data_IF_409574712251
#
_entry.id   IF_409574712251
#
_cell.length_a   1.000
_cell.length_b   1.000
_cell.length_c   1.000
_cell.angle_alpha   90.00
_cell.angle_beta   90.00
_cell.angle_gamma   90.00
#
_symmetry.space_group_name_H-M   'P 1'
#
loop_
_entity.id
_entity.type
_entity.pdbx_description
1 polymer ?
#
# COMPACT_ATOMS: atom_id res chain seq x y z
N UNK A 1 4.44 0.01 2.02
CA UNK A 1 4.73 1.26 1.75
C UNK A 1 5.43 1.25 0.53
N UNK A 2 4.61 2.29 -0.49
CA UNK A 2 5.91 2.68 -1.68
C UNK A 2 6.71 3.38 -1.68
N UNK A 3 7.58 3.88 -1.77
CA UNK A 3 8.94 4.87 -1.65
C UNK A 3 9.61 4.85 -2.91
N UNK A 4 9.99 5.77 -3.47
CA UNK A 4 11.08 6.33 -4.42
C UNK A 4 12.61 5.78 -4.37
N UNK A 5 12.94 5.04 -5.01
CA UNK A 5 14.32 4.54 -4.61
C UNK A 5 15.29 4.89 -5.73
N UNK A 6 14.48 5.33 -7.40
CA UNK A 6 15.53 5.66 -8.40
C UNK A 6 14.64 7.03 -9.21
N UNK A 7 15.11 8.12 -9.75
CA UNK A 7 14.57 9.11 -10.41
C UNK A 7 14.80 8.74 -11.61
N UNK A 8 15.26 7.59 -12.43
CA UNK A 8 15.47 7.20 -13.49
C UNK A 8 14.04 6.87 -14.42
N UNK A 9 14.47 6.73 -15.37
CA UNK A 9 13.40 5.92 -16.39
C UNK A 9 12.07 6.38 -15.83
N UNK A 10 11.09 5.71 -16.45
CA UNK A 10 9.41 5.66 -16.07
C UNK A 10 9.25 6.19 -14.65
N UNK A 11 8.67 7.12 -13.95
CA UNK A 11 7.92 7.28 -13.01
C UNK A 11 8.12 6.11 -11.95
N UNK A 12 6.91 4.78 -12.42
CA UNK A 12 6.92 3.78 -11.76
C UNK A 12 8.14 3.10 -11.35
N UNK A 13 8.97 2.77 -12.85
CA UNK A 13 10.16 1.90 -12.27
C UNK A 13 11.42 2.41 -11.29
N UNK A 14 11.15 3.34 -10.66
CA UNK A 14 11.97 3.56 -9.29
C UNK A 14 11.45 3.70 -8.24
N UNK A 15 10.52 2.85 -8.23
CA UNK A 15 9.39 2.54 -6.75
C UNK A 15 9.68 0.80 -6.03
N UNK A 16 9.83 1.24 -5.05
CA UNK A 16 10.50 -0.08 -3.81
C UNK A 16 8.89 0.09 -3.17
N UNK A 17 9.04 -1.41 -2.55
CA UNK A 17 7.64 -1.50 -2.00
C UNK A 17 8.36 -2.18 -0.27
N UNK A 18 8.20 -1.22 0.58
CA UNK A 18 8.60 -1.51 1.75
C UNK A 18 7.48 -2.23 2.96
N UNK A 19 8.21 -3.01 3.69
CA UNK A 19 7.33 -3.46 5.14
C UNK A 19 7.69 -2.43 6.36
N UNK A 20 6.93 -1.74 6.79
CA UNK A 20 7.28 -0.59 7.30
C UNK A 20 6.34 -1.03 8.89
N UNK A 21 7.12 -1.13 9.85
CA UNK A 21 6.66 -0.77 11.51
C UNK A 21 5.71 0.08 11.77
N UNK A 22 5.18 0.28 12.23
CA UNK A 22 4.24 1.57 12.80
C UNK A 22 5.36 2.67 14.15
N UNK A 23 5.54 1.30 14.45
CA UNK A 23 6.11 1.85 15.66
C UNK A 23 7.53 2.17 15.81
N UNK A 24 8.11 2.40 14.13
CA UNK A 24 9.23 2.79 14.41
C UNK A 24 9.73 4.54 14.82
N UNK A 25 10.51 4.17 15.27
CA UNK A 25 11.17 6.27 15.63
C UNK A 25 10.82 6.98 14.41
N UNK A 26 10.00 8.15 14.26
CA UNK A 26 9.94 9.14 13.05
C UNK A 26 8.88 8.71 12.51
N UNK A 27 8.09 8.26 12.61
CA UNK A 27 6.64 7.83 12.25
C UNK A 27 5.62 8.76 13.32
N UNK A 28 4.94 9.69 12.84
CA UNK A 28 4.06 10.23 13.21
C UNK A 28 2.26 10.04 12.80
N UNK A 29 1.52 9.96 13.11
CA UNK A 29 -0.21 9.37 13.00
C UNK A 29 -1.22 10.43 13.56
N UNK A 30 -1.88 11.43 12.83
CA UNK A 30 -2.62 12.07 12.82
C UNK A 30 -3.87 11.59 12.59
N UNK A 31 -5.27 11.67 13.23
CA UNK A 31 -6.17 11.42 12.72
C UNK A 31 -7.07 12.68 12.16
N UNK A 32 -7.90 12.02 10.86
CA UNK A 32 -7.59 12.93 10.35
C UNK A 32 -10.38 12.80 10.93
N UNK A 33 -10.60 13.60 11.55
CA UNK A 33 -11.79 13.70 11.92
C UNK A 33 -12.81 14.06 10.28
N UNK A 34 -13.65 13.05 10.05
CA UNK A 34 -14.65 13.30 8.81
C UNK A 34 -15.74 14.57 9.66
N UNK A 35 -16.78 14.99 8.51
CA UNK A 35 -17.49 16.02 8.62
C UNK A 35 -18.90 14.89 9.52
N UNK A 36 -18.67 14.04 9.80
CA UNK A 36 -19.38 13.59 10.28
C UNK A 36 -18.91 12.78 11.46
N UNK A 37 -18.15 13.02 12.36
CA UNK A 37 -17.42 12.81 13.19
C UNK A 37 -16.54 11.38 13.68
N UNK A 38 -16.40 10.63 12.06
CA UNK A 38 -15.53 9.16 12.25
C UNK A 38 -14.41 9.70 12.10
N UNK A 39 -13.64 8.65 13.03
CA UNK A 39 -12.13 8.57 12.28
C UNK A 39 -12.31 7.33 11.72
N UNK A 40 -11.93 7.84 10.13
CA UNK A 40 -11.54 6.67 9.11
C UNK A 40 -10.14 6.67 8.51
N UNK A 41 -9.71 8.06 8.20
CA UNK A 41 -8.58 8.55 7.48
C UNK A 41 -7.07 9.06 8.20
N UNK A 42 -6.27 8.60 8.65
CA UNK A 42 -5.05 9.41 8.95
C UNK A 42 -3.79 10.23 7.77
N UNK A 43 -3.69 11.20 8.27
CA UNK A 43 -2.68 12.06 7.92
C UNK A 43 -0.87 11.30 8.25
N UNK A 44 0.20 10.76 7.86
CA UNK A 44 0.99 10.14 8.18
C UNK A 44 2.42 10.95 7.92
N UNK A 45 3.09 11.14 8.65
CA UNK A 45 4.16 11.91 8.39
C UNK A 45 5.65 11.01 8.62
N UNK A 46 6.30 10.94 7.71
CA UNK A 46 7.91 10.33 8.40
C UNK A 46 8.69 11.10 8.60
N UNK A 47 9.44 11.14 9.80
CA UNK A 47 10.54 12.17 9.87
C UNK A 47 12.31 10.93 10.15
N UNK A 48 12.66 11.12 9.45
CA UNK A 48 14.20 10.73 9.14
C UNK A 48 13.94 8.59 9.55
N UNK A 49 12.71 8.18 9.39
CA UNK A 49 12.81 6.80 9.65
C UNK A 49 13.33 5.85 9.10
N UNK A 50 14.17 4.96 9.30
CA UNK A 50 14.95 3.71 9.15
C UNK A 50 14.67 2.66 8.72
N UNK A 51 14.44 2.45 8.08
CA UNK A 51 14.19 0.65 7.32
C UNK A 51 15.56 -0.54 7.16
N UNK A 52 15.23 -1.27 7.70
CA UNK A 52 15.74 -2.25 7.37
C UNK A 52 15.95 -2.73 5.79
N UNK A 53 17.28 -2.89 4.95
CA UNK A 53 16.92 -3.62 3.56
C UNK A 53 16.23 -4.84 3.57
N UNK A 54 16.16 -5.74 4.71
CA UNK A 54 15.33 -6.92 4.66
C UNK A 54 13.86 -6.49 4.74
N UNK A 55 13.77 -5.55 4.95
CA UNK A 55 11.93 -5.41 4.91
C UNK A 55 11.55 -4.51 3.38
N UNK A 56 12.53 -4.79 2.32
CA UNK A 56 11.85 -4.82 1.27
C UNK A 56 11.42 -5.43 0.59
N UNK A 57 10.06 -5.64 0.64
CA UNK A 57 9.47 -6.61 -0.61
C UNK A 57 9.62 -6.74 -2.04
N UNK A 58 10.53 -7.96 -2.37
CA UNK A 58 10.81 -7.97 -3.94
C UNK A 58 11.92 -7.20 -4.24
N UNK A 59 12.32 -7.53 -5.17
CA UNK A 59 13.27 -5.93 -5.94
C UNK A 59 13.45 -5.13 -5.91
N UNK A 60 14.35 -4.17 -5.54
CA UNK A 60 14.70 -2.72 -5.73
C UNK A 60 14.19 -2.24 -6.87
N UNK A 61 13.21 -1.23 -6.99
CA UNK A 61 12.74 -1.20 -8.08
C UNK A 61 11.27 -1.61 -8.83
N UNK A 62 11.17 -2.49 -8.45
CA UNK A 62 10.19 -3.49 -9.11
C UNK A 62 8.64 -3.16 -7.83
N UNK A 63 8.85 -2.26 -7.24
CA UNK A 63 7.68 -2.15 -5.83
C UNK A 63 6.32 -2.02 -6.78
N UNK A 64 6.20 -1.45 -7.78
CA UNK A 64 4.92 -1.19 -8.47
C UNK A 64 4.56 -2.36 -9.11
N UNK A 65 5.00 -3.60 -9.34
CA UNK A 65 4.59 -4.53 -9.45
C UNK A 65 3.71 -5.37 -8.07
N UNK A 66 4.19 -5.16 -7.35
CA UNK A 66 3.63 -5.97 -6.12
C UNK A 66 2.40 -4.94 -5.60
N UNK A 67 2.09 -3.76 -5.49
CA UNK A 67 0.78 -3.03 -5.43
C UNK A 67 -0.20 -3.07 -6.67
N UNK A 68 0.31 -3.50 -8.13
CA UNK A 68 -0.32 -3.71 -8.85
C UNK A 68 -1.02 -5.03 -8.45
N UNK A 69 -0.65 -5.98 -8.12
CA UNK A 69 -1.14 -7.10 -7.68
C UNK A 69 -1.95 -7.22 -6.27
N UNK A 70 -1.69 -6.11 -5.41
CA UNK A 70 -2.64 -5.82 -4.42
C UNK A 70 -3.64 -5.07 -4.74
N UNK A 71 -3.79 -4.55 -5.34
CA UNK A 71 -4.74 -3.79 -5.87
C UNK A 71 -6.01 -4.56 -6.78
N UNK A 72 -5.43 -5.79 -7.13
CA UNK A 72 -6.71 -6.54 -7.85
C UNK A 72 -7.24 -7.16 -6.42
N UNK A 73 -6.71 -7.59 -5.17
CA UNK A 73 -8.10 -8.21 -4.28
C UNK A 73 -8.67 -7.21 -3.90
N UNK A 74 -8.02 -5.85 -3.43
CA UNK A 74 -9.09 -4.35 -3.42
C UNK A 74 -10.01 -3.90 -3.74
N UNK A 75 -9.60 -4.18 -5.20
CA UNK A 75 -10.84 -4.51 -5.98
C UNK A 75 -11.91 -5.34 -6.61
N UNK A 76 -12.42 -6.18 -5.32
CA UNK A 76 -13.32 -6.92 -5.61
C UNK A 76 -12.72 -8.19 -6.24
N UNK A 77 -11.31 -8.46 -7.18
CA UNK A 77 -10.39 -10.12 -7.00
C UNK A 77 -11.20 -10.22 -8.14
N UNK A 78 -11.01 -12.10 -8.86
CA UNK A 78 -11.18 -12.91 -9.48
C UNK A 78 -12.27 -13.33 -9.15
N UNK A 79 -12.50 -12.90 -8.01
CA UNK A 79 -13.67 -13.96 -7.23
C UNK A 79 -15.41 -13.52 -7.23
N UNK A 80 -15.26 -12.54 -7.92
CA UNK A 80 -16.59 -11.61 -7.98
C UNK A 80 -17.29 -12.08 -9.03
N UNK A 81 -16.55 -12.49 -10.60
CA UNK A 81 -17.38 -13.19 -11.08
C UNK A 81 -17.98 -14.60 -11.22
N UNK A 82 -17.66 -15.31 -10.03
CA UNK A 82 -17.53 -17.02 -9.88
C UNK A 82 -19.13 -17.11 -9.08
N UNK A 83 -19.50 -16.26 -8.03
CA UNK A 83 -19.84 -16.11 -7.18
C UNK A 83 -21.90 -15.56 -7.85
N UNK A 84 -21.92 -15.09 -9.13
CA UNK A 84 -23.24 -14.42 -9.82
C UNK A 84 -24.01 -15.67 -10.55
N UNK A 85 -23.42 -16.44 -10.97
CA UNK A 85 -24.01 -18.23 -10.87
C UNK A 85 -24.77 -18.91 -10.14
N UNK A 86 -23.39 -18.53 -9.19
CA UNK A 86 -24.00 -19.55 -7.50
C UNK A 86 -24.87 -19.06 -7.02
N UNK A 87 -25.44 -17.72 -6.72
CA UNK A 87 -26.73 -17.13 -6.61
C UNK A 87 -27.94 -17.63 -7.42
N UNK A 88 -27.85 -17.61 -8.68
CA UNK A 88 -28.70 -18.11 -9.43
C UNK A 88 -29.66 -19.04 -9.20
N UNK A 89 -28.93 -20.17 -8.86
CA UNK A 89 -29.30 -21.35 -7.87
C UNK A 89 -29.72 -21.54 -6.83
N UNK A 90 -29.70 -19.97 -6.19
CA UNK A 90 -30.74 -20.15 -5.21
C UNK A 90 -31.96 -19.75 -5.05
#
# INVERSE_FOLDING_TARGET
>A
LLVRTSTEGKPQAGISFLLLDMATPGITVKPIISLAGEHELNQVFFDDVRVPKANRLGAENDGWSVAKYLLTFERGGKYTPGLKPLLDHL
#
